data_IF_177737542480
#
_entry.id   IF_177737542480
#
_cell.length_a   1.000
_cell.length_b   1.000
_cell.length_c   1.000
_cell.angle_alpha   90.00
_cell.angle_beta   90.00
_cell.angle_gamma   90.00
#
_symmetry.space_group_name_H-M   'P 1'
#
loop_
_entity.id
_entity.type
_entity.pdbx_description
1 polymer ?
#
# COMPACT_ATOMS: atom_id res chain seq x y z
N UNK A 1 68.06 14.85 14.91
CA UNK A 1 69.61 14.69 14.89
C UNK A 1 68.63 13.11 15.22
N UNK A 2 68.93 12.39 14.12
CA UNK A 2 70.31 11.61 13.66
C UNK A 2 70.38 10.40 14.65
N UNK A 3 70.66 8.72 13.80
CA UNK A 3 71.26 8.50 13.19
C UNK A 3 70.35 7.15 12.73
N UNK A 4 69.79 6.28 11.48
CA UNK A 4 70.33 6.17 9.87
C UNK A 4 70.93 5.09 9.79
N UNK A 5 70.05 3.95 9.35
CA UNK A 5 70.64 2.84 8.69
C UNK A 5 71.75 1.73 9.14
N UNK A 6 71.26 0.24 8.90
CA UNK A 6 71.87 -0.11 7.88
C UNK A 6 71.98 -1.49 7.64
N UNK A 7 71.36 -2.13 6.57
CA UNK A 7 71.18 -3.62 6.16
C UNK A 7 71.03 -4.21 4.64
N UNK A 8 71.25 -4.51 4.24
CA UNK A 8 71.73 -4.13 2.44
C UNK A 8 70.75 -4.99 1.66
N UNK A 9 71.10 -3.99 0.09
CA UNK A 9 70.50 -4.00 -1.04
C UNK A 9 71.14 -5.61 -1.64
N UNK A 10 70.47 -6.33 -2.85
CA UNK A 10 70.91 -7.05 -3.76
C UNK A 10 70.51 -8.25 -3.92
N UNK A 11 69.77 -9.17 -4.74
CA UNK A 11 69.13 -8.33 -6.04
C UNK A 11 68.84 -9.98 -6.95
N UNK A 12 68.20 -8.99 -8.20
CA UNK A 12 67.95 -10.37 -9.17
C UNK A 12 66.72 -10.95 -9.18
N UNK A 13 66.09 -10.47 -10.45
CA UNK A 13 65.07 -11.17 -11.20
C UNK A 13 63.99 -11.21 -11.46
N UNK A 14 63.54 -9.99 -12.41
CA UNK A 14 62.30 -9.49 -13.00
C UNK A 14 61.17 -10.44 -13.77
N UNK A 15 59.92 -10.75 -13.19
CA UNK A 15 59.14 -11.55 -14.62
C UNK A 15 58.04 -10.78 -14.32
N UNK A 16 57.92 -10.24 -15.35
CA UNK A 16 56.25 -9.02 -16.09
C UNK A 16 55.32 -9.82 -16.18
N UNK A 17 54.15 -9.47 -15.01
CA UNK A 17 53.10 -10.17 -15.50
C UNK A 17 52.01 -10.25 -16.97
N UNK A 18 51.91 -11.29 -17.16
CA UNK A 18 51.38 -11.79 -18.34
C UNK A 18 50.11 -11.32 -18.85
N UNK A 19 49.86 -10.51 -19.79
CA UNK A 19 48.72 -9.58 -19.82
C UNK A 19 47.70 -11.00 -20.01
N UNK A 20 46.59 -10.88 -19.33
CA UNK A 20 45.57 -11.51 -20.06
C UNK A 20 44.26 -10.84 -19.97
N UNK A 21 44.51 -11.32 -21.14
CA UNK A 21 43.15 -10.95 -22.80
C UNK A 21 41.57 -10.42 -21.88
N UNK A 22 41.08 -9.47 -21.77
CA UNK A 22 39.27 -9.61 -20.84
C UNK A 22 38.82 -9.91 -22.27
N UNK A 23 38.14 -11.38 -22.72
CA UNK A 23 37.10 -11.46 -23.56
C UNK A 23 35.53 -10.87 -22.85
N UNK A 24 35.50 -9.70 -23.53
CA UNK A 24 34.09 -9.03 -23.50
C UNK A 24 33.28 -10.24 -24.24
N UNK A 25 32.29 -10.98 -23.04
CA UNK A 25 31.16 -11.39 -23.20
C UNK A 25 30.23 -11.36 -23.52
N UNK A 26 29.55 -10.12 -24.44
CA UNK A 26 28.31 -9.90 -24.91
C UNK A 26 27.26 -10.58 -24.57
N UNK A 27 26.63 -10.99 -23.42
CA UNK A 27 25.35 -11.20 -23.36
C UNK A 27 23.80 -10.89 -24.03
N UNK A 28 23.66 -11.46 -25.49
CA UNK A 28 22.56 -11.01 -26.27
C UNK A 28 21.30 -11.16 -25.59
N UNK A 29 20.71 -10.73 -24.70
CA UNK A 29 19.40 -11.11 -23.84
C UNK A 29 18.47 -11.04 -24.97
N UNK A 30 18.16 -12.14 -25.18
CA UNK A 30 16.74 -12.49 -26.11
C UNK A 30 15.59 -11.99 -25.94
N UNK A 31 15.28 -11.29 -26.04
CA UNK A 31 14.24 -10.40 -26.35
C UNK A 31 12.78 -11.64 -26.34
N UNK A 32 12.09 -11.37 -25.19
CA UNK A 32 11.20 -12.72 -25.63
C UNK A 32 9.79 -11.28 -25.04
N UNK A 33 9.38 -10.81 -26.50
CA UNK A 33 7.86 -10.66 -26.30
C UNK A 33 6.51 -11.35 -26.17
N UNK A 34 6.27 -11.16 -24.79
CA UNK A 34 5.18 -11.69 -24.27
C UNK A 34 4.10 -10.54 -24.39
N UNK A 35 3.67 -10.17 -25.59
CA UNK A 35 1.98 -9.49 -25.90
C UNK A 35 1.09 -10.38 -25.17
N UNK A 36 0.69 -10.00 -23.38
CA UNK A 36 -0.70 -10.79 -22.88
C UNK A 36 -1.88 -9.42 -23.69
N UNK A 37 -2.49 -10.06 -24.45
CA UNK A 37 -3.47 -9.62 -25.32
C UNK A 37 -4.68 -8.97 -24.03
N UNK A 38 -4.94 -8.23 -23.89
CA UNK A 38 -6.01 -7.55 -23.06
C UNK A 38 -7.50 -7.95 -24.11
N UNK A 39 -8.59 -8.96 -23.75
CA UNK A 39 -9.62 -9.00 -24.19
C UNK A 39 -10.66 -8.39 -23.55
N UNK A 40 -10.90 -7.62 -24.20
CA UNK A 40 -12.23 -6.35 -23.77
C UNK A 40 -12.95 -6.43 -25.42
N UNK A 41 -13.66 -7.07 -25.71
CA UNK A 41 -14.56 -7.41 -27.04
C UNK A 41 -16.11 -7.48 -26.33
N UNK A 42 -16.61 -5.80 -26.59
CA UNK A 42 -18.27 -5.90 -26.15
C UNK A 42 -18.72 -5.69 -27.88
N UNK A 43 -19.57 -6.17 -28.39
CA UNK A 43 -20.26 -6.16 -29.64
C UNK A 43 -21.07 -5.13 -30.01
N UNK A 44 -20.72 -4.19 -30.61
CA UNK A 44 -21.78 -3.27 -31.59
C UNK A 44 -22.29 -3.78 -32.90
N UNK A 45 -23.86 -3.77 -33.07
CA UNK A 45 -24.59 -3.95 -34.37
C UNK A 45 -25.41 -2.90 -34.49
N UNK A 46 -25.35 -2.40 -35.88
CA UNK A 46 -25.21 -1.22 -36.69
C UNK A 46 -26.69 -1.33 -37.04
N UNK A 47 -27.10 -0.26 -37.49
CA UNK A 47 -28.13 -0.02 -38.64
C UNK A 47 -29.75 0.42 -38.40
N UNK A 48 -30.46 1.72 -38.43
CA UNK A 48 -31.43 2.40 -38.76
C UNK A 48 -31.94 1.97 -40.47
N UNK A 49 -32.88 2.38 -40.70
CA UNK A 49 -33.87 3.35 -41.32
C UNK A 49 -35.37 3.78 -40.94
N UNK A 50 -35.23 4.88 -41.21
CA UNK A 50 -36.95 6.14 -40.97
C UNK A 50 -38.09 5.40 -41.74
N UNK A 51 -38.76 6.41 -42.14
CA UNK A 51 -39.53 7.51 -40.59
C UNK A 51 -41.01 7.67 -41.22
N UNK A 52 -41.69 8.32 -40.19
CA UNK A 52 -43.02 9.02 -40.05
C UNK A 52 -44.47 8.24 -39.88
N UNK A 53 -45.03 8.25 -38.18
CA UNK A 53 -46.34 9.88 -38.57
C UNK A 53 -46.60 10.25 -37.09
N UNK A 54 -47.13 11.32 -37.15
CA UNK A 54 -47.61 12.22 -36.13
C UNK A 54 -48.87 11.88 -35.63
N UNK A 55 -49.01 12.25 -33.94
CA UNK A 55 -50.13 11.99 -33.28
C UNK A 55 -49.64 12.97 -32.02
N UNK A 56 -50.48 14.13 -31.81
CA UNK A 56 -50.23 14.94 -30.42
C UNK A 56 -50.87 13.76 -29.13
N UNK A 57 -50.41 13.80 -28.10
CA UNK A 57 -50.81 14.01 -27.20
C UNK A 57 -50.03 14.00 -25.82
N UNK A 58 -50.15 15.64 -25.18
CA UNK A 58 -49.28 16.02 -24.45
C UNK A 58 -50.12 15.16 -22.94
N UNK A 59 -48.64 15.15 -21.99
CA UNK A 59 -48.48 15.58 -20.68
C UNK A 59 -47.44 14.75 -20.04
N UNK A 60 -46.76 15.43 -19.16
CA UNK A 60 -46.05 15.19 -17.81
C UNK A 60 -44.39 14.55 -17.93
N UNK A 61 -43.95 15.55 -18.33
CA UNK A 61 -42.65 15.12 -18.00
C UNK A 61 -41.73 14.86 -16.14
N UNK A 62 -41.31 13.64 -16.76
CA UNK A 62 -41.16 12.80 -15.16
C UNK A 62 -39.16 12.89 -15.60
N UNK A 63 -38.71 13.80 -15.34
CA UNK A 63 -36.94 13.96 -15.02
C UNK A 63 -36.73 12.90 -14.70
N UNK A 64 -36.44 11.95 -14.90
CA UNK A 64 -35.69 10.61 -13.85
C UNK A 64 -34.49 11.64 -13.61
N UNK A 65 -34.23 11.88 -13.00
CA UNK A 65 -32.88 12.44 -11.50
C UNK A 65 -32.01 10.86 -11.39
N UNK A 66 -30.92 10.63 -12.30
CA UNK A 66 -30.21 9.79 -11.79
C UNK A 66 -29.70 10.15 -10.37
N UNK A 67 -30.13 10.09 -9.55
CA UNK A 67 -29.63 10.72 -8.17
C UNK A 67 -28.56 9.82 -8.11
N UNK A 68 -27.27 10.27 -8.16
CA UNK A 68 -25.64 9.05 -7.46
C UNK A 68 -25.65 9.26 -5.79
N UNK A 69 -26.62 8.09 -5.64
CA UNK A 69 -26.76 8.14 -4.50
C UNK A 69 -25.42 7.75 -3.30
N UNK A 70 -24.85 9.23 -3.16
CA UNK A 70 -24.05 8.90 -2.17
C UNK A 70 -24.00 7.99 -1.03
N UNK A 71 -23.08 7.17 -1.00
CA UNK A 71 -23.12 5.97 -0.01
C UNK A 71 -23.28 6.41 1.15
N UNK A 72 -24.53 6.37 2.22
CA UNK A 72 -24.42 6.79 3.44
C UNK A 72 -23.16 6.48 4.04
N UNK A 73 -22.67 7.41 4.85
CA UNK A 73 -21.45 7.51 5.88
C UNK A 73 -21.76 6.44 6.76
N UNK A 74 -20.60 5.60 6.45
CA UNK A 74 -20.71 4.35 7.34
C UNK A 74 -20.07 4.73 9.00
N UNK A 75 -21.39 4.47 9.37
CA UNK A 75 -21.42 4.73 11.17
C UNK A 75 -20.72 3.79 11.67
N UNK A 76 -19.24 3.94 11.63
CA UNK A 76 -18.42 2.74 12.41
C UNK A 76 -18.65 2.53 14.26
N UNK A 77 -18.96 1.55 14.74
CA UNK A 77 -19.32 1.47 15.84
C UNK A 77 -18.27 0.76 17.16
N UNK A 78 -17.53 1.21 17.62
CA UNK A 78 -16.33 0.74 17.98
C UNK A 78 -16.94 0.03 19.28
N UNK A 79 -16.55 -1.12 19.33
CA UNK A 79 -16.85 -2.65 20.72
C UNK A 79 -15.65 -2.36 21.99
N UNK A 80 -15.84 -2.28 23.12
CA UNK A 80 -14.58 -1.98 24.02
C UNK A 80 -13.39 -2.88 23.42
N UNK A 81 -13.26 -3.58 22.81
CA UNK A 81 -11.61 -4.29 21.89
C UNK A 81 -11.04 -3.37 20.93
N UNK A 82 -12.07 -3.13 19.70
CA UNK A 82 -12.13 -2.14 18.95
C UNK A 82 -11.35 -0.86 19.61
N UNK A 83 -12.01 -0.06 20.64
CA UNK A 83 -11.58 0.96 21.52
C UNK A 83 -9.84 0.53 21.88
N UNK A 84 -10.20 -0.48 22.73
CA UNK A 84 -8.52 -0.86 23.23
C UNK A 84 -7.09 -1.07 21.98
N UNK A 85 -7.98 -1.71 20.79
CA UNK A 85 -6.80 -1.79 20.05
C UNK A 85 -6.40 -0.22 19.28
N UNK A 86 -7.28 0.37 18.82
CA UNK A 86 -6.99 1.83 18.24
C UNK A 86 -6.73 3.00 19.44
N UNK A 87 -6.73 2.41 20.59
CA UNK A 87 -5.66 3.40 21.83
C UNK A 87 -4.44 2.79 21.81
N UNK A 88 -4.30 1.76 21.75
CA UNK A 88 -2.89 0.86 21.59
C UNK A 88 -1.87 1.36 20.22
N UNK A 89 -3.07 1.25 19.41
CA UNK A 89 -1.46 2.00 18.18
C UNK A 89 -1.80 3.51 17.95
N UNK A 90 -3.33 3.92 18.57
CA UNK A 90 -2.20 5.49 18.32
C UNK A 90 -1.41 5.84 19.12
N UNK A 91 -1.55 5.21 20.69
CA UNK A 91 0.09 5.57 21.55
C UNK A 91 1.41 4.66 21.21
N UNK A 92 1.06 4.03 20.25
CA UNK A 92 2.27 3.41 19.36
C UNK A 92 3.09 4.61 18.33
N UNK A 93 2.24 5.17 17.65
CA UNK A 93 2.38 6.09 16.62
C UNK A 93 2.91 7.83 17.23
N UNK A 94 2.24 8.22 18.33
CA UNK A 94 2.25 8.82 19.14
C UNK A 94 3.81 8.87 19.93
N UNK A 95 4.30 7.51 19.92
CA UNK A 95 5.59 7.69 21.04
C UNK A 95 6.16 7.05 19.86
N UNK A 96 6.23 7.10 18.85
CA UNK A 96 7.00 6.70 17.45
C UNK A 96 7.43 8.30 16.82
N UNK A 97 6.56 9.02 16.84
CA UNK A 97 6.61 10.25 16.23
C UNK A 97 7.31 11.31 17.30
N UNK A 98 7.02 11.06 18.66
CA UNK A 98 7.26 11.97 20.02
C UNK A 98 6.07 12.94 20.01
N UNK A 99 4.90 12.97 19.51
CA UNK A 99 3.76 14.02 19.10
C UNK A 99 2.98 13.06 20.27
N UNK A 100 1.89 14.48 20.90
CA UNK A 100 0.70 13.92 21.79
C UNK A 100 -0.44 14.30 21.31
N UNK A 101 -1.78 14.11 21.26
CA UNK A 101 -2.85 14.20 21.55
C UNK A 101 -3.63 13.99 22.16
N UNK A 102 -4.76 14.85 22.52
CA UNK A 102 -5.41 14.78 23.68
C UNK A 102 -7.05 13.94 23.48
N UNK A 103 -7.18 13.19 22.09
CA UNK A 103 -7.88 12.71 21.53
C UNK A 103 -8.08 11.63 22.26
N UNK A 104 -9.88 11.08 21.52
CA UNK A 104 -9.93 10.25 21.76
C UNK A 104 -10.15 8.62 21.12
N UNK A 105 -10.21 7.65 21.02
CA UNK A 105 -10.96 6.67 20.31
C UNK A 105 -10.16 6.77 19.16
N UNK A 106 -11.21 6.33 17.72
CA UNK A 106 -10.26 6.37 16.51
C UNK A 106 -10.18 7.77 16.00
N UNK A 107 -10.85 9.05 16.02
CA UNK A 107 -9.95 10.26 16.25
C UNK A 107 -8.86 10.71 16.91
N UNK A 108 -8.66 9.75 17.83
CA UNK A 108 -6.47 10.16 18.51
C UNK A 108 -6.05 9.32 17.17
N UNK A 109 -6.27 8.16 16.72
CA UNK A 109 -5.83 8.05 15.66
C UNK A 109 -5.24 8.48 14.49
N UNK A 110 -6.13 8.91 13.71
CA UNK A 110 -6.28 9.78 12.70
C UNK A 110 -5.73 11.43 12.90
N UNK A 111 -5.77 12.32 14.37
CA UNK A 111 -4.92 13.22 14.88
C UNK A 111 -3.40 13.01 14.87
N UNK A 112 -2.84 12.05 15.47
CA UNK A 112 -1.71 11.56 14.99
C UNK A 112 -1.43 11.36 13.78
N UNK A 113 -2.15 10.69 12.87
CA UNK A 113 -1.16 10.45 11.50
C UNK A 113 -1.45 11.65 11.02
N UNK A 114 -2.51 12.64 11.35
CA UNK A 114 -2.22 13.62 10.68
C UNK A 114 -1.27 15.03 10.64
N UNK A 115 -0.82 14.46 12.47
CA UNK A 115 0.62 15.67 12.84
C UNK A 115 1.71 15.15 12.11
N UNK A 116 1.82 13.25 12.17
CA UNK A 116 2.71 12.85 11.49
C UNK A 116 2.94 13.42 10.07
N UNK A 117 1.95 13.48 9.10
CA UNK A 117 2.14 13.72 7.77
C UNK A 117 2.61 15.48 7.90
N UNK A 118 2.48 16.40 8.75
CA UNK A 118 2.59 17.44 8.79
C UNK A 118 3.69 17.66 8.65
N UNK A 119 4.78 17.14 9.92
CA UNK A 119 5.54 18.18 10.93
C UNK A 119 7.05 16.90 10.00
N UNK A 120 6.85 15.74 9.38
CA UNK A 120 7.66 15.09 9.12
C UNK A 120 7.61 14.66 7.28
N UNK A 121 8.80 14.34 6.50
CA UNK A 121 9.13 14.20 5.38
C UNK A 121 8.35 12.87 4.73
N UNK A 122 8.25 12.97 3.47
CA UNK A 122 7.66 11.48 3.17
C UNK A 122 8.47 10.53 3.79
N UNK A 123 9.35 10.03 3.31
CA UNK A 123 10.11 8.91 3.78
C UNK A 123 10.03 8.85 5.62
N UNK A 124 10.27 9.97 6.01
CA UNK A 124 10.65 9.75 7.90
C UNK A 124 8.82 9.51 7.97
N UNK A 125 7.80 9.87 7.53
CA UNK A 125 6.31 9.46 7.90
C UNK A 125 6.53 7.73 8.02
N UNK A 126 7.00 7.59 6.66
CA UNK A 126 6.84 6.16 6.57
C UNK A 126 7.52 5.14 7.65
N UNK A 127 9.08 5.56 7.77
CA UNK A 127 9.74 5.05 8.63
C UNK A 127 9.26 5.14 10.13
N UNK A 128 8.76 6.42 10.53
CA UNK A 128 7.55 6.47 12.18
C UNK A 128 6.97 5.54 12.34
N UNK A 129 5.75 5.20 11.23
CA UNK A 129 4.65 4.64 11.09
C UNK A 129 5.40 2.96 11.55
N UNK A 130 6.65 2.55 10.43
CA UNK A 130 7.29 1.06 10.35
C UNK A 130 7.52 0.83 11.74
N UNK A 131 8.59 1.96 12.65
CA UNK A 131 8.63 1.88 13.77
C UNK A 131 7.58 1.75 15.33
N UNK A 132 6.54 2.53 14.56
CA UNK A 132 4.90 2.53 15.21
C UNK A 132 4.50 0.36 15.50
N UNK A 133 4.38 0.07 14.28
CA UNK A 133 3.83 -0.77 13.80
C UNK A 133 5.19 -2.25 14.70
N UNK A 134 6.06 -2.24 14.25
CA UNK A 134 6.87 -3.03 15.27
C UNK A 134 7.26 -2.86 16.30
N UNK A 135 6.95 -1.69 17.21
CA UNK A 135 6.75 -1.73 18.44
C UNK A 135 5.82 -2.04 19.24
N UNK A 136 4.41 -2.09 17.93
CA UNK A 136 3.24 -2.49 18.84
C UNK A 136 3.33 -4.36 18.82
N UNK A 137 4.12 -5.21 18.12
CA UNK A 137 4.11 -6.97 18.25
C UNK A 137 5.80 -6.43 18.65
N UNK A 138 5.52 -7.55 19.87
CA UNK A 138 6.77 -7.98 20.74
C UNK A 138 7.79 -9.33 19.59
N UNK A 139 8.87 -8.31 19.53
CA UNK A 139 9.80 -9.28 18.38
C UNK A 139 10.04 -10.65 18.72
N UNK A 140 9.98 -11.31 19.57
CA UNK A 140 9.44 -12.73 19.88
C UNK A 140 8.55 -13.53 19.16
N UNK A 141 7.02 -12.81 18.69
CA UNK A 141 5.84 -13.40 18.32
C UNK A 141 6.65 -13.25 16.77
N UNK A 142 7.15 -12.04 16.12
CA UNK A 142 7.14 -11.63 14.51
C UNK A 142 8.62 -12.84 14.20
N UNK A 143 9.40 -12.87 14.90
CA UNK A 143 10.11 -14.18 15.02
C UNK A 143 9.60 -15.50 14.97
N UNK A 144 8.59 -15.89 15.38
CA UNK A 144 7.87 -16.89 15.47
C UNK A 144 7.00 -17.30 14.27
N UNK A 145 6.09 -15.91 13.90
CA UNK A 145 5.57 -15.96 12.91
C UNK A 145 6.44 -16.54 11.59
N UNK A 146 7.38 -15.61 11.23
CA UNK A 146 8.07 -16.38 10.33
C UNK A 146 8.82 -17.68 10.23
N UNK A 147 9.14 -17.94 11.53
CA UNK A 147 9.61 -19.38 11.53
C UNK A 147 8.70 -20.10 11.21
N UNK A 148 7.35 -20.29 12.10
CA UNK A 148 6.24 -21.50 11.95
C UNK A 148 5.36 -21.16 10.41
N UNK A 149 5.38 -19.94 9.66
CA UNK A 149 4.64 -19.72 8.60
C UNK A 149 5.46 -19.83 7.52
N UNK A 150 6.38 -20.31 6.81
CA UNK A 150 7.29 -19.87 6.00
C UNK A 150 6.33 -19.65 4.67
N UNK A 151 6.98 -18.62 3.14
CA UNK A 151 6.30 -18.01 2.63
C UNK A 151 5.62 -19.74 1.75
N UNK A 152 3.88 -19.67 1.71
CA UNK A 152 3.45 -20.98 0.76
C UNK A 152 2.22 -20.32 0.93
N UNK A 153 0.85 -21.54 0.42
CA UNK A 153 0.15 -21.20 0.19
C UNK A 153 -0.65 -20.97 1.04
N UNK A 154 -0.33 -21.67 2.08
CA UNK A 154 -1.22 -22.22 3.35
C UNK A 154 -1.01 -20.54 4.44
N UNK A 155 0.19 -20.24 4.04
CA UNK A 155 0.52 -18.83 5.00
C UNK A 155 -0.10 -17.62 4.20
N UNK A 156 -0.51 -17.51 2.79
CA UNK A 156 -0.79 -16.22 2.87
C UNK A 156 -2.69 -16.55 2.63
N UNK A 157 -3.27 -18.15 2.79
CA UNK A 157 -4.06 -17.76 3.15
C UNK A 157 -4.71 -17.28 4.44
N UNK A 158 -4.13 -17.77 5.37
CA UNK A 158 -4.46 -17.23 6.77
C UNK A 158 -3.93 -16.38 7.20
N UNK A 159 -2.83 -15.04 6.58
CA UNK A 159 -2.44 -13.78 6.57
C UNK A 159 -4.15 -13.16 6.19
N UNK A 160 -4.32 -13.97 4.93
CA UNK A 160 -5.63 -12.94 4.38
C UNK A 160 -7.09 -12.80 5.49
N UNK A 161 -7.11 -14.20 5.82
CA UNK A 161 -8.42 -14.90 6.62
C UNK A 161 -8.13 -14.26 8.22
N UNK A 162 -6.63 -14.15 8.59
CA UNK A 162 -6.11 -13.05 9.69
C UNK A 162 -6.82 -11.76 10.02
N UNK A 163 -6.23 -11.17 8.95
CA UNK A 163 -6.57 -9.86 8.21
C UNK A 163 -7.90 -9.42 8.76
N UNK A 164 -8.89 -10.15 7.96
CA UNK A 164 -10.36 -9.72 7.76
C UNK A 164 -11.33 -10.50 9.35
N UNK A 165 -10.01 -11.14 10.06
CA UNK A 165 -11.32 -11.01 11.55
C UNK A 165 -10.40 -9.90 12.25
N UNK A 166 -8.92 -9.81 12.61
CA UNK A 166 -8.34 -9.00 13.42
C UNK A 166 -8.33 -7.13 13.03
N UNK A 167 -8.46 -6.81 11.92
CA UNK A 167 -8.04 -5.55 11.75
C UNK A 167 -9.19 -4.83 10.94
N UNK A 168 -10.89 -5.34 11.20
CA UNK A 168 -11.94 -4.39 10.72
C UNK A 168 -11.72 -3.10 11.61
N UNK A 169 -12.00 -3.77 12.93
CA UNK A 169 -11.50 -1.80 13.68
C UNK A 169 -10.66 -0.82 13.08
N UNK A 170 -9.57 -1.38 12.38
CA UNK A 170 -8.99 -0.21 11.73
C UNK A 170 -9.07 -0.01 10.49
N UNK A 171 -8.88 -0.76 9.62
CA UNK A 171 -9.55 -0.18 8.16
C UNK A 171 -10.95 -0.49 7.80
N UNK A 172 -11.57 -1.33 8.52
CA UNK A 172 -13.19 -1.14 8.32
C UNK A 172 -13.44 -2.80 7.79
N UNK A 173 -15.51 -3.02 7.64
CA UNK A 173 -15.51 -4.40 7.47
C UNK A 173 -14.46 -4.60 5.94
N UNK A 174 -14.16 -6.05 5.90
CA UNK A 174 -13.37 -6.69 4.98
C UNK A 174 -13.90 -8.45 4.38
N UNK A 175 -13.83 -8.79 3.12
CA UNK A 175 -14.23 -9.70 2.90
C UNK A 175 -12.68 -10.46 1.82
N UNK A 176 -12.78 -11.59 2.43
CA UNK A 176 -11.13 -12.42 1.34
C UNK A 176 -11.89 -13.11 -0.03
N UNK A 177 -11.02 -12.47 -0.81
CA UNK A 177 -11.37 -13.17 -2.67
C UNK A 177 -10.56 -14.06 -2.85
N UNK A 178 -11.27 -14.66 -3.70
CA UNK A 178 -9.75 -15.72 -4.56
C UNK A 178 -8.85 -14.51 -5.54
N UNK A 179 -7.46 -14.72 -5.56
CA UNK A 179 -7.10 -14.35 -6.81
C UNK A 179 -6.07 -15.76 -7.70
N UNK A 180 -5.45 -15.36 -8.82
CA UNK A 180 -4.18 -16.71 -9.57
C UNK A 180 -3.44 -16.40 -9.38
N UNK A 181 -2.81 -17.66 -8.56
CA UNK A 181 -1.13 -17.25 -7.99
C UNK A 181 -0.42 -18.38 -8.74
N UNK A 182 -0.01 -18.50 -10.02
CA UNK A 182 0.59 -19.35 -10.56
C UNK A 182 -0.13 -20.54 -11.03
N UNK A 183 -1.36 -20.02 -11.61
CA UNK A 183 -2.50 -20.65 -12.14
C UNK A 183 -3.16 -21.36 -11.36
N UNK A 184 -2.82 -21.31 -10.08
CA UNK A 184 -4.14 -22.08 -9.34
C UNK A 184 -4.84 -20.91 -8.06
N UNK A 185 -5.97 -20.53 -8.22
CA UNK A 185 -6.63 -20.23 -7.30
C UNK A 185 -6.79 -20.52 -5.52
N UNK A 186 -6.20 -19.17 -5.44
CA UNK A 186 -6.20 -19.33 -3.70
C UNK A 186 -6.80 -17.54 -3.19
N UNK A 187 -7.24 -18.03 -1.57
CA UNK A 187 -7.66 -17.29 -1.09
C UNK A 187 -6.89 -16.07 -0.16
N UNK A 188 -6.31 -15.56 -0.82
CA UNK A 188 -5.05 -14.46 -0.93
C UNK A 188 -5.47 -12.98 -0.92
N UNK A 189 -6.67 -12.77 -1.25
CA UNK A 189 -6.66 -11.30 -1.25
C UNK A 189 -7.72 -10.44 -0.15
N UNK A 190 -7.48 -9.36 0.57
CA UNK A 190 -8.52 -8.98 1.24
C UNK A 190 -8.82 -7.59 1.07
N UNK A 191 -10.14 -7.44 0.55
CA UNK A 191 -11.22 -6.67 -0.31
C UNK A 191 -11.71 -5.71 1.04
N UNK A 192 -11.34 -4.88 0.92
CA UNK A 192 -12.08 -3.65 1.86
C UNK A 192 -12.82 -2.83 0.90
N UNK A 193 -14.28 -3.04 1.21
CA UNK A 193 -15.17 -2.37 0.33
C UNK A 193 -15.05 -0.67 0.72
N UNK A 194 -15.08 -0.15 1.78
CA UNK A 194 -14.89 1.05 2.19
C UNK A 194 -13.84 1.06 3.31
N UNK A 195 -12.35 1.74 2.98
CA UNK A 195 -11.61 2.04 3.54
C UNK A 195 -11.72 2.83 5.02
N UNK A 196 -11.58 2.65 6.15
CA UNK A 196 -12.39 4.36 6.81
C UNK A 196 -10.85 4.93 7.42
N UNK A 197 -9.67 4.70 7.10
CA UNK A 197 -8.48 5.29 7.15
C UNK A 197 -8.47 6.41 6.09
N UNK A 198 -8.76 5.70 5.27
CA UNK A 198 -8.92 6.32 3.67
C UNK A 198 -9.95 7.48 3.55
N UNK A 199 -11.00 6.93 4.03
CA UNK A 199 -12.43 7.58 4.41
C UNK A 199 -12.57 8.77 5.81
N UNK A 200 -11.32 8.73 6.28
CA UNK A 200 -11.44 9.41 6.93
C UNK A 200 -10.76 11.12 7.40
N UNK A 201 -9.47 10.20 6.40
CA UNK A 201 -8.28 11.52 6.05
C UNK A 201 -8.63 12.47 4.84
N UNK A 202 -9.41 11.84 3.76
CA UNK A 202 -9.54 12.06 2.27
C UNK A 202 -8.38 12.26 1.86
N UNK A 203 -7.12 11.46 1.78
CA UNK A 203 -6.00 11.97 1.53
C UNK A 203 -5.20 10.65 1.05
N UNK A 204 -4.79 11.36 -0.43
CA UNK A 204 -3.98 9.95 -1.42
C UNK A 204 -2.75 9.70 -0.17
N UNK A 205 -2.00 11.03 -0.22
CA UNK A 205 -0.61 11.28 0.48
C UNK A 205 -0.13 10.83 1.83
N UNK A 206 -1.56 10.70 2.23
CA UNK A 206 -1.63 10.12 4.11
C UNK A 206 -2.31 8.11 3.56
N UNK A 207 -2.92 7.87 3.01
CA UNK A 207 -3.07 6.46 2.72
C UNK A 207 -1.77 5.96 2.01
N UNK A 208 -1.08 6.38 1.10
CA UNK A 208 0.27 5.93 0.46
C UNK A 208 1.33 5.83 1.64
N UNK A 209 2.10 6.79 2.58
CA UNK A 209 2.95 6.96 2.97
C UNK A 209 3.16 6.69 4.68
N UNK A 210 1.45 6.61 5.05
CA UNK A 210 1.16 6.40 6.06
C UNK A 210 0.09 5.14 6.77
N UNK A 211 -0.41 4.61 5.38
CA UNK A 211 -0.57 2.93 5.56
C UNK A 211 -0.19 2.04 4.62
N UNK A 212 -0.51 2.16 3.38
CA UNK A 212 0.33 1.55 2.22
C UNK A 212 1.77 1.14 2.20
N UNK A 213 2.25 2.24 2.51
CA UNK A 213 4.30 1.59 2.24
C UNK A 213 4.65 1.12 3.25
N UNK A 214 4.17 1.68 4.69
CA UNK A 214 4.63 1.35 6.30
C UNK A 214 4.31 -0.25 6.30
N UNK A 215 2.82 -0.11 6.10
CA UNK A 215 2.63 -1.78 6.08
C UNK A 215 2.49 -2.69 5.09
N UNK A 216 3.53 -2.53 3.88
CA UNK A 216 3.54 -3.59 2.72
C UNK A 216 5.36 -3.71 3.54
N UNK A 217 5.85 -2.73 3.94
CA UNK A 217 7.40 -2.88 4.28
C UNK A 217 7.00 -3.57 5.68
N UNK A 218 6.10 -3.22 6.84
CA UNK A 218 6.00 -4.39 7.93
C UNK A 218 6.02 -5.46 7.76
N UNK A 219 4.82 -6.34 7.31
CA UNK A 219 4.46 -7.17 6.76
C UNK A 219 5.97 -8.12 5.87
N UNK A 220 6.67 -7.49 4.74
CA UNK A 220 7.93 -8.10 4.55
C UNK A 220 8.69 -8.06 5.17
N UNK A 221 8.68 -7.36 6.46
CA UNK A 221 10.37 -7.47 7.19
C UNK A 221 10.01 -7.57 8.07
N UNK A 222 8.88 -7.84 8.85
CA UNK A 222 8.92 -8.19 10.09
C UNK A 222 8.00 -9.34 9.79
N UNK A 223 6.80 -9.96 9.07
CA UNK A 223 6.20 -11.46 8.95
C UNK A 223 6.66 -11.88 7.65
N UNK A 224 7.59 -11.63 7.39
CA UNK A 224 7.95 -12.21 6.06
C UNK A 224 7.40 -12.77 4.67
N UNK A 225 6.65 -11.97 4.49
CA UNK A 225 5.26 -12.25 3.75
C UNK A 225 5.06 -10.77 2.74
N UNK A 226 4.79 -11.32 1.31
CA UNK A 226 4.95 -10.43 0.83
C UNK A 226 3.28 -10.00 0.13
N UNK A 227 3.31 -8.64 0.56
CA UNK A 227 1.76 -7.61 0.29
C UNK A 227 2.11 -6.71 -0.69
N UNK A 228 0.80 -6.65 -1.54
CA UNK A 228 0.42 -5.41 -2.31
C UNK A 228 -0.63 -4.75 -2.06
N UNK A 229 -0.95 -4.00 -2.02
CA UNK A 229 -2.08 -2.89 -1.62
C UNK A 229 -2.10 -1.98 -2.71
N UNK A 230 -3.47 -2.37 -3.19
CA UNK A 230 -3.85 -1.85 -4.21
C UNK A 230 -5.33 -0.63 -3.52
N UNK A 231 -5.16 0.55 -3.14
CA UNK A 231 -6.13 1.63 -2.68
C UNK A 231 -6.65 2.01 -4.08
N UNK A 232 -7.79 1.94 -4.02
CA UNK A 232 -9.19 2.78 -4.99
C UNK A 232 -9.41 4.17 -4.26
N UNK A 233 -9.22 5.63 -5.12
CA UNK A 233 -9.15 6.31 -4.71
C UNK A 233 -10.73 6.95 -5.13
N UNK A 234 -11.73 6.32 -5.53
CA UNK A 234 -12.59 7.14 -6.28
C UNK A 234 -13.25 6.73 -5.52
N UNK A 235 -13.94 5.35 -5.40
CA UNK A 235 -14.53 4.59 -4.47
C UNK A 235 -14.24 4.37 -2.92
N UNK A 236 -13.32 4.85 -2.43
CA UNK A 236 -12.42 4.48 -1.10
C UNK A 236 -12.17 3.15 -0.65
N UNK A 237 -12.62 1.88 -1.67
CA UNK A 237 -11.90 0.82 -1.57
C UNK A 237 -10.59 0.46 -1.03
N UNK A 238 -9.76 -0.94 -0.76
CA UNK A 238 -8.64 -1.43 -0.80
C UNK A 238 -8.65 -2.79 -1.08
N UNK A 239 -7.51 -3.38 -1.86
CA UNK A 239 -7.39 -4.73 -1.54
C UNK A 239 -5.80 -4.95 -1.20
N UNK A 240 -5.69 -5.84 -0.33
CA UNK A 240 -4.34 -6.69 0.15
C UNK A 240 -4.17 -7.91 -0.75
N UNK A 241 -3.11 -7.78 -1.43
CA UNK A 241 -2.90 -9.21 -2.48
C UNK A 241 -1.81 -9.75 -1.39
N UNK A 242 -1.75 -10.67 -0.29
CA UNK A 242 -0.53 -11.30 0.19
C UNK A 242 0.01 -12.54 -1.27
N UNK A 243 1.01 -12.69 -1.20
CA UNK A 243 1.87 -13.51 -2.48
C UNK A 243 3.10 -12.20 -3.32
N UNK A 244 1.85 -11.22 -3.46
CA UNK A 244 2.15 -10.28 -4.64
C UNK A 244 3.23 -9.26 -4.44
N UNK A 245 4.60 -9.15 -5.09
CA UNK A 245 5.47 -8.00 -4.83
C UNK A 245 4.74 -6.25 -5.29
N UNK A 246 4.91 -5.38 -4.40
CA UNK A 246 4.97 -4.08 -4.82
C UNK A 246 5.53 -3.91 -6.61
N UNK A 247 4.37 -3.40 -6.89
CA UNK A 247 5.21 -3.17 -8.43
C UNK A 247 6.31 -1.54 -8.23
N UNK A 248 7.48 -1.80 -9.22
CA UNK A 248 8.31 -0.80 -9.29
C UNK A 248 7.71 0.35 -9.35
N UNK A 249 6.73 0.52 -10.56
CA UNK A 249 5.84 1.78 -11.02
C UNK A 249 4.42 1.53 -10.21
N UNK A 250 4.25 1.98 -8.79
CA UNK A 250 3.25 1.43 -8.37
C UNK A 250 2.18 2.90 -8.99
N UNK A 251 0.81 2.93 -9.44
CA UNK A 251 -0.12 3.87 -9.88
C UNK A 251 -0.70 4.56 -8.79
N UNK A 252 -0.56 3.63 -7.74
CA UNK A 252 -1.46 4.34 -6.33
C UNK A 252 -0.27 5.59 -5.84
N UNK A 253 0.89 5.88 -6.44
CA UNK A 253 1.79 6.94 -5.65
C UNK A 253 2.05 7.83 -6.99
N UNK A 254 1.13 7.69 -7.81
CA UNK A 254 1.05 8.98 -9.18
C UNK A 254 -0.03 9.51 -9.05
N UNK A 255 -0.89 9.22 -7.98
CA UNK A 255 -2.36 10.02 -8.33
C UNK A 255 -2.06 11.43 -7.11
N UNK A 256 -2.72 12.38 -7.79
CA UNK A 256 -2.53 13.29 -7.17
C UNK A 256 -3.33 13.51 -5.77
N UNK A 257 -3.49 14.16 -4.77
CA UNK A 257 -4.37 13.93 -3.52
C UNK A 257 -5.77 15.18 -4.02
N UNK A 258 -6.60 15.00 -3.22
CA UNK A 258 -7.84 15.54 -3.83
C UNK A 258 -7.74 16.75 -3.28
N UNK A 259 -8.21 17.71 -4.26
CA UNK A 259 -7.81 19.08 -4.13
C UNK A 259 -8.57 19.83 -3.22
N UNK A 260 -9.68 19.58 -2.92
CA UNK A 260 -10.42 20.37 -2.20
C UNK A 260 -11.27 19.42 -0.88
N UNK A 261 -10.85 17.93 -1.44
CA UNK A 261 -10.87 16.80 0.29
C UNK A 261 -9.88 16.50 1.50
N UNK A 262 -8.97 16.65 0.42
CA UNK A 262 -7.95 16.44 1.89
C UNK A 262 -7.79 17.07 2.69
N UNK A 263 -8.02 16.10 4.06
CA UNK A 263 -7.80 17.05 5.38
C UNK A 263 -6.53 17.38 5.78
N UNK A 264 -5.30 16.66 5.49
CA UNK A 264 -4.05 17.51 5.28
C UNK A 264 -4.18 18.65 4.63
N UNK A 265 -4.65 18.83 3.42
CA UNK A 265 -4.37 19.90 2.60
C UNK A 265 -5.20 20.98 3.30
N UNK A 266 -6.38 21.03 3.48
CA UNK A 266 -7.40 22.23 3.86
C UNK A 266 -6.97 22.73 5.19
N UNK A 267 -6.49 21.52 5.95
CA UNK A 267 -6.56 22.37 7.70
C UNK A 267 -4.94 23.02 8.00
N UNK A 268 -4.06 22.87 6.59
CA UNK A 268 -3.00 22.97 7.03
C UNK A 268 -1.50 23.37 5.55
N UNK A 269 -2.30 23.42 4.51
CA UNK A 269 -1.41 23.26 2.94
C UNK A 269 -0.28 22.70 3.04
N UNK A 270 -0.36 21.17 3.20
CA UNK A 270 0.77 20.44 3.19
C UNK A 270 0.95 20.23 1.77
N UNK A 271 2.19 19.87 1.04
CA UNK A 271 2.41 19.63 -0.06
C UNK A 271 2.31 17.74 -0.03
N UNK A 272 0.67 17.07 -0.07
CA UNK A 272 0.52 15.92 -0.63
C UNK A 272 0.77 15.98 -1.75
N UNK A 273 1.80 15.78 -2.39
CA UNK A 273 2.01 15.18 -3.07
C UNK A 273 3.48 14.50 -3.33
N UNK A 274 3.64 13.48 -3.86
CA UNK A 274 4.40 12.56 -3.67
C UNK A 274 5.70 12.91 -4.32
#
# INVERSE_FOLDING_TARGET
MELVMLLPHGGAGGVRPAAVATAKRSYVMRRCCSTVRAIMARPQEAAAPAPAKKTETAAMMTTVQTETAAAPAMVYRDNWFDKLAIGYLSRNLQEASGLKNEKDGYESLIDAALAISRIFSLDKQSEIVTQALERALPSYILTMIKVMMPPSRFSREYFAAFTTIFFPWLVGPCEVMESEVEGRKEKNVVYIPKCRFLESTNCVGMCTNLCKIPCQKFIQDSLGMKVYMSPNFEDMSCEMIFGQQPPEDDPALKQPCFRTKCVAKQNHGVNCSI
#
